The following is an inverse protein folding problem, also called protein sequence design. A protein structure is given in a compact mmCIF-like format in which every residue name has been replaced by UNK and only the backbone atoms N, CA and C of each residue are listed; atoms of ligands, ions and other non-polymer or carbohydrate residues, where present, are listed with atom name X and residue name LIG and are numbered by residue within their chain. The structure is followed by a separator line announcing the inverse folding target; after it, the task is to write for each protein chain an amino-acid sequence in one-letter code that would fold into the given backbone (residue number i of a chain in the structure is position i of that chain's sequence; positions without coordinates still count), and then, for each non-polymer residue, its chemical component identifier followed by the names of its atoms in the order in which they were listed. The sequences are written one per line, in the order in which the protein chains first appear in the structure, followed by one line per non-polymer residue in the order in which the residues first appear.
data_IF_257628897583
#
_entry.id   IF_257628897583
#
_cell.length_a   1.000
_cell.length_b   1.000
_cell.length_c   1.000
_cell.angle_alpha   90.00
_cell.angle_beta   90.00
_cell.angle_gamma   90.00
#
_symmetry.space_group_name_H-M   'P 1'
#
loop_
_entity.id
_entity.type
_entity.pdbx_description
1 polymer ?
#
# COMPACT_ATOMS: atom_id res chain seq x y z
N UNK A 1 26.40 5.53 -4.01
CA UNK A 1 26.18 4.25 -4.73
C UNK A 1 24.84 3.41 -3.53
N UNK A 2 23.54 3.25 -3.79
CA UNK A 2 22.97 2.25 -2.85
C UNK A 2 23.42 1.24 -2.82
N UNK A 3 23.44 0.78 -1.50
CA UNK A 3 24.53 -0.60 -1.23
C UNK A 3 23.62 -2.18 -2.09
N UNK A 4 24.21 -2.47 -2.20
CA UNK A 4 23.91 -4.26 -2.88
C UNK A 4 22.49 -4.68 -1.92
N UNK A 5 22.55 -4.94 -0.71
CA UNK A 5 21.72 -5.16 0.45
C UNK A 5 20.20 -4.01 -0.15
N UNK A 6 20.36 -2.58 -0.47
CA UNK A 6 18.86 -2.29 -0.78
C UNK A 6 18.58 -2.59 -1.87
N UNK A 7 18.79 -2.91 -2.91
CA UNK A 7 18.79 -3.60 -4.23
C UNK A 7 17.76 -5.01 -4.28
N UNK A 8 18.76 -5.82 -3.16
CA UNK A 8 18.12 -7.04 -3.02
C UNK A 8 16.50 -7.09 -1.99
N UNK A 9 16.69 -6.28 -0.88
CA UNK A 9 15.49 -5.94 -0.42
C UNK A 9 14.22 -5.36 -1.23
N UNK A 10 14.67 -4.43 -1.88
CA UNK A 10 13.72 -3.73 -3.27
C UNK A 10 13.14 -4.60 -4.20
N UNK A 11 14.30 -5.40 -4.83
CA UNK A 11 13.74 -7.03 -6.02
C UNK A 11 13.30 -7.58 -4.43
N UNK A 12 12.93 -8.54 -3.47
CA UNK A 12 12.33 -9.55 -3.33
C UNK A 12 10.93 -8.98 -2.90
N UNK A 13 10.35 -7.90 -3.09
CA UNK A 13 9.29 -7.58 -2.74
C UNK A 13 8.54 -6.61 -3.89
N UNK A 14 9.44 -6.10 -4.89
CA UNK A 14 8.80 -4.83 -5.58
C UNK A 14 9.25 -5.57 -7.36
N UNK A 15 10.30 -6.33 -7.60
CA UNK A 15 10.48 -6.35 -9.02
C UNK A 15 10.87 -8.19 -8.94
N UNK A 16 10.55 -9.26 -8.26
CA UNK A 16 10.55 -10.68 -8.11
C UNK A 16 9.74 -11.22 -9.26
N UNK A 17 8.64 -10.66 -9.73
CA UNK A 17 7.91 -11.35 -11.03
C UNK A 17 7.71 -10.18 -12.46
N UNK A 18 8.54 -8.95 -11.51
CA UNK A 18 7.85 -7.98 -12.96
C UNK A 18 6.83 -6.82 -12.58
N UNK A 19 5.84 -7.60 -11.20
CA UNK A 19 5.13 -7.12 -10.99
C UNK A 19 4.70 -7.33 -9.12
N UNK A 20 3.63 -6.46 -8.48
CA UNK A 20 4.00 -6.81 -7.23
C UNK A 20 2.39 -6.80 -6.75
N UNK A 21 2.23 -7.70 -5.50
CA UNK A 21 0.87 -7.85 -5.10
C UNK A 21 1.30 -7.69 -3.34
N UNK A 22 1.16 -6.72 -2.36
CA UNK A 22 1.08 -6.23 -1.53
C UNK A 22 0.17 -6.52 -0.05
N UNK A 23 -0.33 -7.75 0.79
CA UNK A 23 -1.15 -7.58 1.50
C UNK A 23 -0.91 -6.61 2.31
N UNK A 24 -1.62 -5.88 2.53
CA UNK A 24 -1.77 -4.59 3.66
C UNK A 24 -2.62 -4.79 4.46
N UNK A 25 -2.26 -4.96 6.02
CA UNK A 25 -3.11 -4.75 7.27
C UNK A 25 -2.37 -3.42 8.79
N UNK A 26 -2.02 -2.54 7.71
CA UNK A 26 -1.67 -1.72 8.87
C UNK A 26 -2.66 -0.65 9.06
N UNK A 27 -4.04 -1.02 8.80
CA UNK A 27 -5.08 -0.19 8.90
C UNK A 27 -6.48 -0.33 10.17
N UNK A 28 -5.96 -1.45 11.05
CA UNK A 28 -6.42 -1.55 12.41
C UNK A 28 -6.45 -0.14 13.29
N UNK A 29 -5.43 -0.09 13.65
CA UNK A 29 -4.85 1.61 14.15
C UNK A 29 -6.21 2.54 13.61
N UNK A 30 -6.20 2.86 12.32
CA UNK A 30 -7.09 3.47 11.80
C UNK A 30 -8.57 3.44 11.96
N UNK A 31 -8.99 2.20 11.76
CA UNK A 31 -10.52 2.07 11.23
C UNK A 31 -10.89 1.25 12.41
N UNK A 32 -10.21 0.71 13.33
CA UNK A 32 -10.58 -0.67 14.29
C UNK A 32 -10.88 -1.74 13.92
N UNK A 33 -11.69 -2.30 14.90
CA UNK A 33 -12.29 -3.82 14.89
C UNK A 33 -13.18 -3.75 13.87
N UNK A 34 -14.19 -2.80 13.40
CA UNK A 34 -15.02 -3.00 12.83
C UNK A 34 -14.71 -3.53 11.15
N UNK A 35 -13.78 -3.12 11.15
CA UNK A 35 -13.54 -3.73 9.45
C UNK A 35 -13.08 -5.31 9.27
N UNK A 36 -13.48 -5.99 10.94
CA UNK A 36 -12.84 -7.30 10.63
C UNK A 36 -14.38 -8.12 10.21
N UNK A 37 -15.44 -7.25 11.11
CA UNK A 37 -17.01 -8.26 11.42
C UNK A 37 -17.64 -8.73 9.91
N UNK A 38 -17.03 -8.42 8.61
CA UNK A 38 -17.25 -9.46 7.43
C UNK A 38 -16.79 -10.99 7.27
N UNK A 39 -15.51 -10.72 7.72
CA UNK A 39 -14.60 -11.93 8.32
C UNK A 39 -14.00 -11.84 9.52
N UNK A 40 -14.94 -12.70 10.50
CA UNK A 40 -14.10 -12.69 11.90
C UNK A 40 -12.49 -13.03 12.01
N UNK A 41 -12.39 -14.11 11.03
CA UNK A 41 -10.96 -14.76 10.63
C UNK A 41 -9.69 -14.14 10.93
N UNK A 42 -9.84 -12.75 10.06
CA UNK A 42 -9.10 -11.67 9.68
C UNK A 42 -8.48 -10.82 10.86
N UNK A 43 -9.25 -10.90 11.75
CA UNK A 43 -8.72 -10.34 13.15
C UNK A 43 -7.48 -11.03 13.85
N UNK A 44 -7.33 -12.29 13.26
CA UNK A 44 -5.77 -13.13 13.18
C UNK A 44 -4.83 -12.71 12.39
N UNK A 45 -3.67 -12.30 12.80
CA UNK A 45 -2.33 -11.51 11.94
C UNK A 45 -2.06 -13.02 11.40
N UNK A 46 -1.94 -13.92 11.82
CA UNK A 46 -1.91 -15.34 11.05
C UNK A 46 -2.48 -15.55 10.14
N UNK A 47 -3.96 -15.08 10.42
CA UNK A 47 -4.73 -15.58 9.33
C UNK A 47 -4.50 -15.00 8.06
N UNK A 48 -3.54 -13.52 8.16
CA UNK A 48 -2.86 -12.77 7.13
C UNK A 48 -2.23 -13.36 6.46
N UNK A 49 -0.80 -13.75 7.58
CA UNK A 49 0.28 -14.34 7.11
C UNK A 49 -0.01 -16.08 6.24
N UNK A 50 -1.12 -16.63 6.67
CA UNK A 50 -1.49 -17.87 6.02
C UNK A 50 -2.20 -17.14 4.48
N UNK A 51 -2.43 -15.91 4.10
CA UNK A 51 -3.68 -15.66 2.90
C UNK A 51 -1.99 -15.15 1.82
N UNK A 52 -1.01 -14.31 2.63
CA UNK A 52 -0.01 -13.90 1.81
C UNK A 52 0.56 -14.85 1.29
N UNK A 53 1.31 -16.32 2.21
CA UNK A 53 1.77 -17.38 1.77
C UNK A 53 1.20 -18.24 0.49
N UNK A 54 -0.48 -18.16 1.08
CA UNK A 54 -0.94 -19.74 0.01
C UNK A 54 -1.70 -18.94 -1.24
N UNK A 55 -2.01 -17.44 -1.60
CA UNK A 55 -2.17 -16.45 -2.91
C UNK A 55 -0.56 -16.11 -3.61
N UNK A 56 0.53 -16.26 -2.66
CA UNK A 56 1.58 -15.74 -3.54
C UNK A 56 2.22 -14.73 -3.36
N UNK A 57 1.51 -13.61 -2.65
CA UNK A 57 2.10 -12.11 -2.66
C UNK A 57 3.45 -12.13 -1.79
N UNK A 58 3.90 -11.21 -2.62
CA UNK A 58 5.15 -10.48 -2.54
C UNK A 58 5.66 -9.94 -1.12
N UNK A 59 4.26 -9.90 -0.59
CA UNK A 59 4.92 -9.11 0.70
C UNK A 59 3.37 -9.01 1.83
N UNK A 60 3.79 -8.59 3.16
CA UNK A 60 2.81 -7.95 4.06
C UNK A 60 3.41 -6.31 4.52
N UNK A 61 2.32 -5.82 4.66
CA UNK A 61 2.08 -4.59 5.79
C UNK A 61 1.43 -4.47 6.84
N UNK A 62 2.24 -4.89 8.14
CA UNK A 62 2.23 -4.40 9.73
C UNK A 62 2.41 -3.63 10.18
N UNK A 63 1.54 -3.11 11.39
CA UNK A 63 1.96 -1.89 12.18
C UNK A 63 3.16 -3.12 13.16
N UNK A 64 4.00 -1.89 14.03
CA UNK A 64 5.05 -2.78 14.89
C UNK A 64 4.21 -3.66 16.00
N UNK A 65 3.37 -3.24 16.98
CA UNK A 65 2.96 -4.31 17.28
C UNK A 65 1.92 -5.38 16.86
N UNK A 66 1.57 -5.49 15.55
CA UNK A 66 1.35 -7.01 14.76
C UNK A 66 3.07 -7.58 14.33
N UNK A 67 4.03 -6.98 14.30
CA UNK A 67 5.34 -7.45 13.23
C UNK A 67 6.15 -7.90 14.83
N UNK A 68 5.81 -7.19 16.13
CA UNK A 68 6.91 -7.65 17.19
C UNK A 68 5.88 -8.73 17.85
N UNK A 69 4.45 -9.34 17.32
CA UNK A 69 4.02 -10.41 18.06
C UNK A 69 3.51 -11.74 17.12
N UNK A 70 3.52 -11.42 15.51
CA UNK A 70 3.30 -12.47 15.31
C UNK A 70 3.78 -12.34 13.69
N UNK A 71 4.83 -11.81 13.31
CA UNK A 71 5.54 -11.78 12.24
C UNK A 71 6.71 -12.74 12.40
N UNK A 72 6.24 -13.98 11.46
CA UNK A 72 7.02 -15.27 11.52
C UNK A 72 7.93 -15.36 10.21
N UNK A 73 8.36 -14.37 9.50
CA UNK A 73 9.56 -14.01 8.75
C UNK A 73 9.14 -15.00 7.35
N UNK A 74 8.17 -15.59 7.06
CA UNK A 74 7.44 -16.13 6.42
C UNK A 74 7.16 -15.72 4.61
N UNK A 75 7.13 -14.41 4.51
CA UNK A 75 6.36 -13.66 3.41
C UNK A 75 7.36 -12.38 4.06
N UNK A 76 7.87 -11.26 2.75
CA UNK A 76 9.11 -10.38 3.00
C UNK A 76 8.20 -9.24 3.89
N UNK A 77 8.27 -8.68 4.72
CA UNK A 77 7.70 -7.59 5.88
C UNK A 77 7.44 -5.66 5.25
N UNK A 78 6.98 -5.26 5.12
CA UNK A 78 7.05 -3.78 4.78
C UNK A 78 6.32 -3.17 6.39
N UNK A 79 7.41 -2.90 7.08
CA UNK A 79 6.82 -2.17 8.23
C UNK A 79 5.83 -0.58 8.20
N UNK A 80 5.06 -0.62 8.85
CA UNK A 80 4.24 0.79 9.05
C UNK A 80 4.98 1.95 10.01
N UNK A 81 5.84 3.12 10.01
CA UNK A 81 6.46 3.58 10.82
C UNK A 81 5.42 4.84 11.16
N UNK A 82 4.29 4.83 10.53
CA UNK A 82 2.95 6.05 11.83
C UNK A 82 1.60 5.39 11.22
N UNK A 83 0.76 6.49 11.88
CA UNK A 83 -0.44 5.71 12.20
C UNK A 83 -1.08 7.15 12.58
N UNK A 84 -2.57 6.85 12.23
CA UNK A 84 -3.24 7.54 13.66
C UNK A 84 -5.11 6.88 13.75
N UNK A 85 -5.48 7.53 14.23
CA UNK A 85 -6.72 6.51 15.20
C UNK A 85 -8.10 7.86 14.13
N UNK A 86 -8.84 6.91 13.77
CA UNK A 86 -10.38 7.69 13.21
C UNK A 86 -11.37 8.00 14.66
N UNK A 87 -10.60 8.09 15.61
CA UNK A 87 -11.35 8.73 17.19
C UNK A 87 -11.08 10.41 16.82
N UNK A 88 -9.93 10.95 16.33
CA UNK A 88 -9.53 12.15 16.14
C UNK A 88 -10.37 12.65 15.00
N UNK A 89 -11.02 13.92 15.11
CA UNK A 89 -11.87 14.60 14.55
C UNK A 89 -10.91 15.85 13.35
N UNK A 90 -9.92 16.30 13.92
CA UNK A 90 -9.18 17.45 13.07
C UNK A 90 -8.38 16.91 12.21
N UNK A 91 -7.52 17.73 11.42
CA UNK A 91 -7.09 17.65 9.82
C UNK A 91 -6.50 16.36 10.13
N UNK A 92 -6.17 15.79 8.91
CA UNK A 92 -5.60 14.45 9.02
C UNK A 92 -3.96 14.61 8.94
N UNK A 93 -3.71 13.53 10.09
CA UNK A 93 -2.02 13.76 10.36
C UNK A 93 -1.44 12.18 11.06
N UNK A 94 -0.46 12.05 10.13
CA UNK A 94 -0.22 10.38 10.64
C UNK A 94 0.83 10.36 11.64
N UNK A 95 0.98 10.19 12.75
CA UNK A 95 2.41 10.42 13.10
C UNK A 95 3.31 9.42 13.84
N UNK A 96 5.00 8.90 13.39
CA UNK A 96 5.38 8.51 13.74
C UNK A 96 5.03 7.69 14.94
N UNK A 97 5.34 6.29 15.33
CA UNK A 97 5.22 5.22 16.07
C UNK A 97 6.15 4.37 16.23
N UNK A 98 6.91 4.28 15.42
CA UNK A 98 8.37 3.18 15.18
C UNK A 98 9.51 4.15 14.43
N UNK A 99 10.46 3.78 14.54
CA UNK A 99 12.12 3.96 13.76
C UNK A 99 12.19 3.19 13.07
N UNK A 100 13.02 3.68 12.14
CA UNK A 100 13.49 2.56 11.16
C UNK A 100 14.67 1.53 11.57
N UNK A 101 15.38 2.05 12.73
CA UNK A 101 15.84 1.42 13.71
C UNK A 101 15.18 -0.19 14.68
N UNK A 102 14.09 0.17 14.41
CA UNK A 102 13.22 -0.44 15.16
C UNK A 102 12.46 -1.61 14.00
N UNK A 103 12.49 -0.84 12.96
CA UNK A 103 11.55 -2.00 12.04
C UNK A 103 12.38 -3.02 10.94
N UNK A 104 13.87 -2.39 11.17
CA UNK A 104 15.25 -3.62 10.53
C UNK A 104 15.17 -4.43 11.64
N UNK A 105 15.34 -4.37 13.26
CA UNK A 105 15.34 -5.29 14.22
C UNK A 105 14.62 -6.00 13.89
N UNK A 106 13.30 -5.67 13.61
CA UNK A 106 12.19 -6.72 13.28
C UNK A 106 12.11 -7.72 12.19
N UNK A 107 13.03 -7.45 11.03
CA UNK A 107 13.82 -8.37 10.18
C UNK A 107 12.15 -7.70 8.78
N UNK A 108 12.37 -6.40 8.72
CA UNK A 108 11.72 -5.07 7.55
C UNK A 108 12.58 -5.40 6.65
N UNK A 109 11.99 -5.91 5.55
CA UNK A 109 12.49 -5.42 4.21
C UNK A 109 12.19 -4.34 3.18
N UNK A 110 11.48 -3.53 3.92
CA UNK A 110 10.89 -2.43 3.59
C UNK A 110 10.01 -1.62 4.34
N UNK A 111 10.07 0.02 5.03
CA UNK A 111 9.61 1.01 5.75
C UNK A 111 8.45 1.19 4.69
N UNK A 112 7.58 1.69 5.76
CA UNK A 112 6.35 2.32 4.72
C UNK A 112 5.91 3.61 5.64
N UNK A 113 5.61 4.79 5.13
CA UNK A 113 5.06 6.20 5.91
C UNK A 113 4.16 6.90 5.04
N UNK A 114 2.68 6.63 5.69
CA UNK A 114 1.82 8.27 5.12
C UNK A 114 1.95 9.12 5.19
N UNK A 115 1.80 10.19 4.39
CA UNK A 115 1.48 11.28 4.40
C UNK A 115 -0.04 11.63 3.51
N UNK A 116 -0.61 13.21 3.78
CA UNK A 116 -1.99 13.45 3.60
C UNK A 116 -1.26 14.68 2.62
N UNK A 117 -1.52 14.54 1.60
CA UNK A 117 -1.24 15.73 0.55
C UNK A 117 -2.23 16.50 0.87
N UNK A 118 -2.32 17.89 0.96
CA UNK A 118 -3.29 19.03 0.91
C UNK A 118 -3.97 19.06 2.99
N UNK A 119 -3.48 18.21 3.58
CA UNK A 119 -3.44 18.24 4.92
C UNK A 119 -2.86 19.80 5.57
N UNK A 120 -3.85 20.32 6.61
CA UNK A 120 -3.53 21.28 7.12
C UNK A 120 -1.78 20.87 8.01
N UNK A 121 -1.56 19.75 8.13
CA UNK A 121 0.07 19.27 9.30
C UNK A 121 0.75 18.77 7.89
N UNK A 122 0.15 19.22 6.76
CA UNK A 122 1.69 18.67 5.45
C UNK A 122 2.42 18.85 5.80
N UNK A 123 3.10 20.07 6.14
CA UNK A 123 4.24 20.27 6.31
C UNK A 123 4.79 19.31 7.80
N UNK A 124 4.24 19.11 8.74
CA UNK A 124 4.85 18.11 10.03
C UNK A 124 5.44 17.19 9.26
N UNK A 125 4.19 16.44 8.37
CA UNK A 125 4.37 15.32 8.09
C UNK A 125 5.61 15.27 7.03
N UNK A 126 5.87 16.14 5.81
CA UNK A 126 7.16 16.17 4.98
C UNK A 126 8.39 16.56 5.99
N UNK A 127 8.02 17.12 7.56
CA UNK A 127 9.51 17.11 7.99
C UNK A 127 9.69 15.39 9.05
N UNK A 128 8.63 14.79 9.22
CA UNK A 128 9.02 13.60 9.88
C UNK A 128 9.38 12.45 8.73
N UNK A 129 8.93 12.28 7.44
CA UNK A 129 9.52 12.05 6.34
C UNK A 129 11.12 11.78 6.01
N UNK A 130 10.99 13.43 5.66
CA UNK A 130 12.75 13.82 5.52
C UNK A 130 13.75 12.80 7.02
N UNK A 131 12.96 12.55 8.22
CA UNK A 131 13.91 11.92 9.16
C UNK A 131 13.96 10.32 8.91
N UNK A 132 13.01 10.06 8.55
CA UNK A 132 12.89 8.48 8.15
C UNK A 132 13.56 8.45 6.80
N UNK A 133 13.50 9.08 5.84
CA UNK A 133 14.21 9.01 5.03
C UNK A 133 15.75 8.98 4.78
N UNK A 134 16.76 9.82 5.81
CA UNK A 134 17.64 10.14 6.46
C UNK A 134 17.75 8.09 6.51
N UNK A 135 16.77 8.02 7.73
CA UNK A 135 17.45 6.86 8.19
C UNK A 135 17.75 5.73 7.51
N UNK A 136 16.61 5.70 7.18
CA UNK A 136 16.00 4.68 5.16
C UNK A 136 17.30 4.39 4.69
N UNK A 137 17.99 5.75 4.42
CA UNK A 137 19.39 5.20 3.50
C UNK A 137 20.46 4.83 4.48
N UNK A 138 20.37 5.16 5.68
CA UNK A 138 21.45 4.50 6.84
C UNK A 138 21.32 3.21 6.67
N UNK A 139 20.32 2.79 7.32
CA UNK A 139 19.72 1.66 7.53
C UNK A 139 19.67 0.72 5.93
N UNK A 140 19.95 1.18 5.09
CA UNK A 140 19.84 0.05 3.53
C UNK A 140 18.63 -0.55 3.44
N UNK A 141 17.01 0.41 3.42
CA UNK A 141 15.74 -0.35 4.05
C UNK A 141 15.03 0.56 2.72
N UNK A 142 14.39 0.27 1.60
CA UNK A 142 13.68 0.71 0.83
C UNK A 142 12.69 1.42 1.62
N UNK A 143 12.33 2.89 1.26
CA UNK A 143 11.25 3.56 1.97
C UNK A 143 9.75 3.49 0.74
N UNK A 144 8.91 2.75 1.17
CA UNK A 144 7.08 3.22 0.48
C UNK A 144 6.78 4.46 1.16
N UNK A 145 6.39 5.47 0.48
CA UNK A 145 5.29 6.36 0.38
C UNK A 145 3.78 6.03 0.12
N UNK A 146 3.14 5.96 1.48
CA UNK A 146 1.22 6.16 0.69
C UNK A 146 1.48 7.47 0.99
N UNK A 147 0.94 8.10 -0.31
CA UNK A 147 0.86 9.40 -0.79
C UNK A 147 -0.68 9.78 -0.90
N UNK A 148 -1.59 9.81 0.29
CA UNK A 148 -2.83 10.12 -0.21
C UNK A 148 -3.50 11.80 0.12
N UNK A 149 -4.45 12.42 -1.19
CA UNK A 149 -4.35 13.51 -1.23
C UNK A 149 -5.81 13.50 0.17
N UNK A 150 -5.62 13.92 0.98
CA UNK A 150 -6.89 14.25 2.07
C UNK A 150 -6.52 15.39 3.42
N UNK A 151 -7.79 16.45 3.49
CA UNK A 151 -8.05 17.27 4.26
C UNK A 151 -8.06 18.94 3.72
N UNK A 152 -8.01 19.41 4.28
CA UNK A 152 -9.23 21.18 3.79
C UNK A 152 -8.54 21.78 2.79
N UNK A 153 -7.49 21.47 2.29
CA UNK A 153 -7.09 21.81 0.46
C UNK A 153 -7.71 21.06 -0.45
N UNK A 154 -8.07 19.51 -0.28
CA UNK A 154 -8.71 18.66 -1.07
C UNK A 154 -9.97 18.78 -1.78
N UNK A 155 -10.85 19.25 0.03
CA UNK A 155 -12.32 19.64 0.47
C UNK A 155 -12.47 20.43 -0.34
N UNK A 156 -11.82 21.81 -0.32
CA UNK A 156 -11.73 22.88 -0.83
C UNK A 156 -11.74 23.34 -2.60
N UNK A 157 -10.78 22.38 -2.74
CA UNK A 157 -10.38 22.83 -4.04
C UNK A 157 -11.47 21.43 -5.16
N UNK A 158 -11.07 20.20 -4.84
CA UNK A 158 -11.71 19.27 -5.29
C UNK A 158 -13.06 18.09 -4.67
N UNK A 159 -13.67 19.31 -3.53
CA UNK A 159 -14.88 18.70 -2.64
C UNK A 159 -15.22 17.35 -2.05
N UNK A 160 -13.77 17.47 -1.56
CA UNK A 160 -13.20 16.03 -1.05
C UNK A 160 -13.26 14.81 -1.76
N UNK A 161 -13.07 14.65 -3.12
CA UNK A 161 -12.91 13.71 -3.89
C UNK A 161 -11.14 13.09 -3.82
N UNK A 162 -10.93 12.17 -2.67
CA UNK A 162 -9.38 11.80 -2.84
C UNK A 162 -9.03 11.08 -3.53
N UNK A 163 -10.04 10.56 -4.73
CA UNK A 163 -9.31 10.13 -6.25
C UNK A 163 -9.50 10.81 -7.30
N UNK A 164 -9.77 12.20 -7.16
CA UNK A 164 -9.86 13.56 -8.44
C UNK A 164 -8.53 12.99 -9.20
N UNK A 165 -8.23 12.87 -10.26
CA UNK A 165 -7.16 12.71 -11.38
C UNK A 165 -5.84 13.17 -11.13
N UNK A 166 -6.44 14.86 -10.80
CA UNK A 166 -5.05 15.77 -10.31
C UNK A 166 -4.32 15.91 -9.14
N UNK A 167 -5.40 15.55 -8.09
CA UNK A 167 -5.16 15.53 -6.88
C UNK A 167 -3.98 14.17 -6.57
N UNK A 168 -4.66 13.02 -6.99
CA UNK A 168 -4.19 11.71 -7.29
C UNK A 168 -2.66 12.10 -7.99
N UNK A 169 -1.97 12.70 -9.17
CA UNK A 169 -1.21 12.57 -10.09
C UNK A 169 -0.30 13.62 -9.39
N UNK A 170 -0.70 14.61 -8.50
CA UNK A 170 0.40 15.69 -7.80
C UNK A 170 0.55 14.78 -6.84
N UNK A 171 -0.22 13.85 -5.74
CA UNK A 171 0.11 12.99 -4.62
C UNK A 171 1.17 12.19 -4.93
N UNK A 172 1.36 11.62 -6.11
CA UNK A 172 2.42 10.37 -6.93
C UNK A 172 4.00 11.66 -6.80
N UNK A 173 3.40 12.66 -7.85
CA UNK A 173 4.79 13.59 -7.47
C UNK A 173 5.47 14.12 -6.30
N UNK A 174 4.38 14.42 -5.14
CA UNK A 174 4.99 14.85 -3.85
C UNK A 174 5.79 13.46 -3.54
N UNK A 175 5.78 12.36 -3.87
CA UNK A 175 5.98 10.78 -3.15
C UNK A 175 7.24 10.79 -4.14
N UNK A 176 7.63 11.24 -5.35
CA UNK A 176 8.98 11.12 -6.01
C UNK A 176 9.80 12.07 -5.38
N UNK A 177 9.15 13.67 -5.28
CA UNK A 177 10.20 14.71 -4.83
C UNK A 177 10.56 14.27 -3.80
N UNK A 178 9.93 13.85 -2.56
CA UNK A 178 9.74 13.18 -1.22
C UNK A 178 11.25 12.06 -0.74
N UNK A 179 11.41 11.29 -2.11
CA UNK A 179 12.79 10.36 -2.49
C UNK A 179 11.99 8.88 -1.96
N UNK A 180 10.40 9.01 -2.61
CA UNK A 180 9.91 7.38 -2.27
C UNK A 180 10.85 6.81 -3.43
N UNK A 181 11.43 4.99 -2.56
CA UNK A 181 11.68 3.82 -3.20
C UNK A 181 10.56 3.20 -3.99
N UNK A 182 9.63 3.11 -3.37
CA UNK A 182 8.35 2.93 -4.13
C UNK A 182 7.03 3.63 -3.43
N UNK A 183 5.56 3.97 -4.29
CA UNK A 183 4.77 4.46 -3.58
C UNK A 183 3.39 3.64 -3.98
N UNK A 184 2.71 4.16 -2.87
CA UNK A 184 1.24 3.35 -3.26
C UNK A 184 0.36 4.91 -3.06
N UNK A 185 -0.68 4.69 -4.13
CA UNK A 185 -1.14 6.05 -4.21
C UNK A 185 -2.96 5.63 -4.59
N UNK A 186 -3.98 6.61 -4.18
CA UNK A 186 -4.93 5.80 -4.95
C UNK A 186 -5.55 5.68 -6.59
N UNK A 187 -6.34 5.00 -6.83
CA UNK A 187 -7.12 4.68 -7.86
C UNK A 187 -7.96 5.88 -8.29
N UNK A 188 -7.38 6.69 -9.81
CA UNK A 188 -8.79 7.47 -10.14
C UNK A 188 -9.68 6.94 -10.83
N UNK A 189 -10.31 5.69 -10.42
CA UNK A 189 -11.39 5.07 -11.55
C UNK A 189 -11.11 5.07 -12.72
N UNK A 190 -10.35 5.11 -13.30
CA UNK A 190 -9.82 5.08 -15.04
C UNK A 190 -8.79 4.72 -15.15
N UNK A 191 -8.42 4.14 -16.19
CA UNK A 191 -7.05 3.60 -16.59
C UNK A 191 -5.99 4.83 -17.12
N UNK A 192 -6.63 5.30 -17.90
CA UNK A 192 -6.21 6.62 -18.66
C UNK A 192 -5.91 7.80 -17.83
N UNK A 193 -6.80 8.19 -17.06
CA UNK A 193 -5.74 9.20 -15.82
C UNK A 193 -5.31 8.30 -14.98
N UNK A 194 -5.53 7.03 -14.49
CA UNK A 194 -4.23 6.66 -13.30
C UNK A 194 -2.90 6.60 -14.20
N UNK A 195 -2.92 6.40 -15.83
CA UNK A 195 -1.52 6.23 -16.61
C UNK A 195 -0.97 7.52 -16.04
N UNK A 196 -1.65 8.40 -16.11
CA UNK A 196 -1.15 10.02 -16.22
C UNK A 196 -0.16 10.36 -14.67
N UNK A 197 -0.85 9.62 -13.45
CA UNK A 197 -0.36 9.52 -12.29
C UNK A 197 0.97 8.99 -11.98
N UNK A 198 0.85 7.33 -12.80
CA UNK A 198 1.97 6.57 -12.98
C UNK A 198 2.77 7.58 -14.17
N UNK A 199 2.57 8.31 -14.85
CA UNK A 199 3.77 8.81 -15.71
C UNK A 199 3.98 10.27 -14.88
N UNK A 200 3.94 10.86 -14.04
CA UNK A 200 4.46 11.80 -13.20
C UNK A 200 4.81 11.01 -11.98
N UNK A 201 5.18 10.08 -11.79
CA UNK A 201 5.73 9.16 -10.26
C UNK A 201 6.89 8.93 -11.66
N UNK A 202 7.18 9.02 -12.69
CA UNK A 202 9.06 9.23 -13.13
C UNK A 202 9.27 7.80 -13.32
N UNK A 203 10.37 7.32 -11.83
CA UNK A 203 11.17 5.98 -12.49
C UNK A 203 10.29 5.55 -10.60
N UNK A 204 9.75 5.97 -9.69
CA UNK A 204 9.10 5.48 -8.82
C UNK A 204 8.12 4.32 -9.12
N UNK A 205 8.32 3.13 -8.89
CA UNK A 205 6.96 2.07 -8.91
C UNK A 205 6.06 2.24 -8.12
N UNK A 206 4.81 2.57 -9.19
CA UNK A 206 3.35 2.92 -8.66
C UNK A 206 2.70 1.27 -7.97
N UNK A 207 2.42 1.54 -6.67
CA UNK A 207 1.01 0.52 -6.08
C UNK A 207 0.07 1.29 -6.35
N UNK A 208 -1.15 0.45 -6.43
CA UNK A 208 -2.62 0.70 -6.22
C UNK A 208 -2.90 0.89 -4.83
N UNK A 209 -3.71 1.34 -3.50
CA UNK A 209 -4.35 1.78 -2.76
C UNK A 209 -5.73 0.65 -3.40
N UNK A 210 -5.70 -0.24 -2.62
CA UNK A 210 -7.33 -0.90 -2.68
C UNK A 210 -8.67 -0.27 -2.45
N UNK A 211 -8.49 0.36 -1.19
CA UNK A 211 -9.83 1.14 -0.85
C UNK A 211 -10.93 0.47 0.14
N UNK A 212 -12.00 0.60 0.12
CA UNK A 212 -12.93 0.12 0.69
C UNK A 212 -12.89 -1.77 0.14
N UNK A 213 -13.91 -2.69 0.22
CA UNK A 213 -14.44 -3.82 -0.15
C UNK A 213 -15.80 -3.15 -1.40
N UNK A 214 -14.71 -3.86 -2.21
CA UNK A 214 -15.71 -3.01 -3.48
C UNK A 214 -17.32 -4.68 -2.99
N UNK A 215 -18.16 -4.01 -3.99
CA UNK A 215 -19.22 -5.01 -4.10
C UNK A 215 -19.05 -6.47 -4.39
N UNK A 216 -18.37 -6.42 -5.80
CA UNK A 216 -18.55 -7.91 -6.51
C UNK A 216 -17.00 -7.86 -6.49
N UNK A 217 -16.52 -9.19 -6.79
CA UNK A 217 -15.10 -9.67 -7.24
C UNK A 217 -14.71 -8.87 -7.86
N UNK A 218 -15.84 -9.10 -9.38
CA UNK A 218 -15.20 -8.45 -10.66
C UNK A 218 -14.59 -7.36 -10.96
N UNK A 219 -15.71 -6.36 -10.11
CA UNK A 219 -15.09 -4.98 -10.22
C UNK A 219 -13.90 -4.53 -9.47
N UNK A 220 -13.69 -5.41 -8.83
CA UNK A 220 -12.57 -5.13 -7.91
C UNK A 220 -10.93 -5.63 -8.71
N UNK A 221 -11.60 -7.06 -9.56
CA UNK A 221 -10.45 -7.59 -10.63
C UNK A 221 -10.58 -6.62 -12.04
N UNK A 222 -11.74 -5.96 -12.26
CA UNK A 222 -11.60 -5.13 -13.02
C UNK A 222 -10.60 -3.68 -12.75
N UNK A 223 -10.77 -3.36 -11.60
CA UNK A 223 -9.97 -2.36 -10.95
C UNK A 223 -8.42 -2.40 -11.51
N UNK A 224 -7.59 -3.72 -11.27
CA UNK A 224 -6.49 -4.24 -10.57
C UNK A 224 -6.10 -4.45 -11.90
N UNK A 225 -6.84 -4.71 -13.23
CA UNK A 225 -6.49 -5.10 -14.06
C UNK A 225 -6.45 -3.75 -15.36
N UNK A 226 -7.36 -2.50 -14.75
CA UNK A 226 -7.37 -1.23 -15.45
C UNK A 226 -5.49 -0.56 -14.72
N UNK A 227 -5.55 -0.50 -14.04
CA UNK A 227 -3.98 -0.36 -13.05
C UNK A 227 -2.96 -0.84 -14.05
N UNK A 228 -3.09 -2.63 -13.89
CA UNK A 228 -2.03 -2.65 -14.88
C UNK A 228 -1.65 -2.58 -15.85
N UNK A 229 -2.65 -2.15 -16.83
CA UNK A 229 -2.59 -1.46 -17.99
C UNK A 229 -1.92 -0.43 -18.46
N UNK A 230 -2.46 0.40 -17.26
CA UNK A 230 -2.31 1.85 -16.90
C UNK A 230 -0.01 1.94 -16.59
N UNK A 231 0.49 0.73 -16.26
CA UNK A 231 1.61 0.61 -16.45
C UNK A 231 2.03 0.94 -14.88
N UNK A 232 1.23 0.90 -13.70
CA UNK A 232 1.45 0.39 -12.50
C UNK A 232 2.34 -0.65 -12.19
N UNK A 233 3.28 -0.59 -10.92
CA UNK A 233 4.27 -1.93 -11.11
C UNK A 233 3.16 -2.91 -10.08
N UNK A 234 1.67 -2.90 -9.55
CA UNK A 234 1.23 -3.84 -8.79
C UNK A 234 0.46 -3.13 -8.31
N UNK A 235 0.14 -4.17 -7.01
CA UNK A 235 -0.85 -3.64 -5.95
C UNK A 235 -0.96 -3.78 -4.60
N UNK A 236 -1.43 -2.85 -3.87
CA UNK A 236 -1.21 -3.01 -2.43
C UNK A 236 -2.62 -2.41 -1.69
N UNK A 237 -3.03 -3.69 -1.20
CA UNK A 237 -4.47 -4.19 -0.96
C UNK A 237 -4.55 -4.92 0.38
N UNK A 238 -5.59 -4.27 1.17
CA UNK A 238 -6.19 -5.28 2.47
C UNK A 238 -7.43 -5.67 1.86
N UNK A 239 -8.70 -4.48 2.88
CA UNK A 239 -9.96 -5.17 2.69
C UNK A 239 -10.27 -5.95 1.46
N UNK A 240 -10.08 -5.42 0.22
CA UNK A 240 -10.34 -6.23 -0.58
C UNK A 240 -10.20 -7.75 -0.79
N UNK A 241 -9.23 -8.40 -0.01
CA UNK A 241 -9.02 -9.39 0.08
C UNK A 241 -8.86 -10.11 1.28
N UNK A 242 -8.93 -9.50 2.59
CA UNK A 242 -9.06 -10.19 4.00
C UNK A 242 -10.45 -10.26 4.45
N UNK A 243 -11.34 -9.48 3.98
CA UNK A 243 -12.98 -8.86 4.21
C UNK A 243 -13.38 -10.07 3.19
N UNK A 244 -13.34 -11.18 2.33
CA UNK A 244 -13.88 -11.82 1.84
C UNK A 244 -13.84 -12.94 2.74
N UNK A 245 -14.61 -14.32 2.76
CA UNK A 245 -14.27 -15.87 3.27
C UNK A 245 -13.63 -16.42 2.66
N UNK A 246 -13.44 -16.33 0.66
CA UNK A 246 -12.33 -17.13 0.24
C UNK A 246 -11.20 -16.43 -0.39
N UNK A 247 -10.45 -15.67 1.14
CA UNK A 247 -9.31 -14.48 0.44
C UNK A 247 -8.17 -15.25 0.17
N UNK A 248 -8.11 -16.45 0.14
CA UNK A 248 -6.98 -16.86 -0.74
C UNK A 248 -7.04 -17.40 -1.89
N UNK A 249 -8.33 -17.72 -2.26
CA UNK A 249 -8.96 -17.98 -3.65
C UNK A 249 -8.96 -16.57 -4.33
N UNK A 250 -9.29 -15.69 -3.51
CA UNK A 250 -9.42 -14.60 -4.20
C UNK A 250 -8.04 -13.98 -4.32
N UNK A 251 -7.40 -13.88 -3.69
CA UNK A 251 -5.91 -13.67 -3.86
C UNK A 251 -5.30 -14.15 -4.96
N UNK A 252 -5.50 -15.97 -5.36
CA UNK A 252 -4.87 -16.63 -6.24
C UNK A 252 -5.76 -15.97 -7.58
N UNK A 253 -6.91 -15.21 -7.63
CA UNK A 253 -7.29 -14.84 -8.90
C UNK A 253 -6.62 -13.34 -9.12
N UNK A 254 -6.36 -12.84 -8.36
CA UNK A 254 -5.78 -11.31 -8.26
C UNK A 254 -4.14 -11.86 -8.85
N UNK A 255 -3.62 -12.75 -8.58
CA UNK A 255 -2.06 -13.46 -9.06
C UNK A 255 -2.29 -13.26 -10.81
N UNK A 256 -3.13 -14.06 -10.83
CA UNK A 256 -3.69 -14.88 -12.46
C UNK A 256 -3.33 -13.41 -13.33
N UNK A 257 -4.29 -12.21 -12.31
CA UNK A 257 -4.36 -11.03 -13.62
C UNK A 257 -2.86 -10.50 -13.45
N UNK A 258 -2.06 -10.11 -12.32
CA UNK A 258 -1.10 -9.28 -11.91
C UNK A 258 -0.23 -9.94 -12.55
N UNK A 259 0.14 -11.39 -12.11
CA UNK A 259 1.31 -11.66 -12.78
C UNK A 259 1.80 -12.63 -13.95
N UNK A 260 0.57 -12.70 -14.46
CA UNK A 260 0.52 -13.81 -15.69
C UNK A 260 -0.04 -12.96 -17.11
N UNK A 261 -0.94 -11.81 -16.41
CA UNK A 261 -1.42 -11.00 -17.99
C UNK A 261 -3.17 -11.33 -18.21
N UNK A 262 -3.60 -12.59 -17.28
CA UNK A 262 -5.21 -12.81 -17.74
C UNK A 262 -5.85 -11.84 -17.70
N UNK A 263 -6.94 -11.99 -18.25
CA UNK A 263 -8.42 -10.32 -18.38
C UNK A 263 -8.98 -11.47 -17.28
N UNK A 264 -10.12 -10.55 -16.97
CA UNK A 264 -10.81 -10.40 -15.27
C UNK A 264 -11.98 -11.57 -16.04
N UNK A 265 -12.25 -11.65 -17.35
CA UNK A 265 -12.85 -12.81 -18.14
C UNK A 265 -13.11 -14.39 -18.05
N UNK A 266 -11.49 -14.16 -18.19
CA UNK A 266 -10.45 -15.75 -18.69
C UNK A 266 -10.37 -16.02 -17.07
N UNK A 267 -10.05 -15.13 -16.07
CA UNK A 267 -10.06 -15.62 -14.87
C UNK A 267 -10.85 -15.81 -14.01
N UNK A 268 -12.69 -15.30 -13.81
CA UNK A 268 -13.70 -15.79 -13.91
C UNK A 268 -14.03 -16.89 -14.39
N UNK A 269 -14.25 -17.23 -15.68
CA UNK A 269 -14.50 -18.29 -16.49
C UNK A 269 -14.04 -20.12 -15.77
N UNK A 270 -12.54 -19.25 -15.40
CA UNK A 270 -12.03 -21.18 -15.00
C UNK A 270 -12.38 -21.48 -13.62
N UNK A 271 -12.49 -22.89 -14.03
CA UNK A 271 -13.31 -23.89 -12.67
C UNK A 271 -12.81 -23.52 -11.60
#
# INVERSE_FOLDING_TARGET
MRGDSLIEKFKSIFARRGHSIILAYDHGIEHGPTDFFDNPDSASPEYILKIAREAGFDGVVFQRGIAEKYYDGSVPLILKLNGKTSLYNGAPISVPNCTVEEAVSLGASAVGFTIYAGSDYEWRQIEYLAKIKRDAVRFDVPLVIWSYPRGGKVDAKYGGDEQHPDVVAYAARIALELGADAMKIKYTGDPKSFAWAVKVAGKVPVLMSGGPKTKTDEEFLKQVEGVISAGALGVAVGRNVWQRKNAVEFGKLLAKIVYEGKGVKEVLAAP
#
